data_IF_146809805190
#
_entry.id   IF_146809805190
#
_cell.length_a   1.000
_cell.length_b   1.000
_cell.length_c   1.000
_cell.angle_alpha   90.00
_cell.angle_beta   90.00
_cell.angle_gamma   90.00
#
_symmetry.space_group_name_H-M   'P 1'
#
loop_
_entity.id
_entity.type
_entity.pdbx_description
1 polymer ?
#
# COMPACT_ATOMS: atom_id res chain seq x y z
N UNK A 1 -6.23 -63.55 27.29
CA UNK A 1 -6.62 -62.20 26.81
C UNK A 1 -5.12 -61.24 26.68
N UNK A 2 -5.07 -60.83 25.37
CA UNK A 2 -3.96 -60.16 25.19
C UNK A 2 -4.61 -58.97 23.94
N UNK A 3 -5.31 -58.22 24.02
CA UNK A 3 -5.70 -57.02 22.92
C UNK A 3 -4.29 -56.44 22.31
N UNK A 4 -4.19 -57.25 21.10
CA UNK A 4 -3.11 -55.91 20.21
C UNK A 4 -3.43 -54.59 20.25
N UNK A 5 -3.62 -53.16 20.79
CA UNK A 5 -3.60 -52.01 20.40
C UNK A 5 -3.03 -51.86 19.12
N UNK A 6 -3.38 -51.53 17.90
CA UNK A 6 -2.89 -51.26 16.97
C UNK A 6 -2.97 -49.33 17.36
N UNK A 7 -1.42 -48.97 17.72
CA UNK A 7 -1.97 -47.25 17.08
C UNK A 7 -1.69 -46.78 16.13
N UNK A 8 -2.72 -46.41 15.50
CA UNK A 8 -2.86 -45.25 14.19
C UNK A 8 -2.33 -45.01 14.74
N UNK A 9 -0.88 -44.13 13.77
CA UNK A 9 -0.22 -42.64 13.71
C UNK A 9 -0.98 -42.47 13.14
N UNK A 10 -1.97 -41.32 13.69
CA UNK A 10 -2.41 -39.91 12.81
C UNK A 10 -1.75 -38.93 12.93
N UNK A 11 -0.68 -39.00 12.06
CA UNK A 11 0.40 -38.05 11.48
C UNK A 11 -0.36 -36.87 10.92
N UNK A 12 -0.87 -35.71 11.69
CA UNK A 12 -1.89 -34.78 11.10
C UNK A 12 -0.27 -33.83 10.82
N UNK A 13 -0.46 -34.11 9.56
CA UNK A 13 0.60 -32.82 9.08
C UNK A 13 -0.27 -31.53 9.18
N UNK A 14 -0.25 -30.55 10.28
CA UNK A 14 -0.65 -29.38 9.91
C UNK A 14 0.21 -28.50 9.01
N UNK A 15 -0.59 -28.65 7.72
CA UNK A 15 0.13 -27.88 6.22
C UNK A 15 0.18 -26.52 6.92
N UNK A 16 1.30 -25.90 6.56
CA UNK A 16 1.80 -24.42 6.59
C UNK A 16 0.48 -23.43 5.42
N UNK A 17 0.63 -22.51 5.99
CA UNK A 17 -0.09 -21.11 4.78
C UNK A 17 0.20 -21.21 3.60
N UNK A 18 1.44 -21.31 3.57
CA UNK A 18 2.56 -21.51 2.17
C UNK A 18 1.95 -22.60 1.07
N UNK A 19 1.91 -23.96 2.01
CA UNK A 19 1.58 -25.22 1.65
C UNK A 19 0.21 -25.07 1.62
N UNK A 20 -1.21 -24.75 2.01
CA UNK A 20 -2.20 -24.42 1.84
C UNK A 20 -2.74 -23.78 0.58
N UNK A 21 -1.65 -22.41 0.24
CA UNK A 21 -1.98 -21.73 -1.21
C UNK A 21 -1.34 -22.24 -2.22
N UNK A 22 -0.20 -22.67 -1.92
CA UNK A 22 0.38 -23.50 -3.23
C UNK A 22 0.21 -24.73 -3.79
N UNK A 23 -0.88 -25.44 -2.96
CA UNK A 23 -1.34 -26.79 -3.26
C UNK A 23 -2.61 -26.69 -3.69
N UNK A 24 -3.09 -25.49 -3.56
CA UNK A 24 -5.18 -25.32 -4.13
C UNK A 24 -4.81 -24.84 -5.73
N UNK A 25 -5.62 -25.63 -6.30
CA UNK A 25 -5.47 -25.28 -7.66
C UNK A 25 -6.21 -24.14 -8.05
N UNK A 26 -7.27 -23.85 -7.63
CA UNK A 26 -8.01 -22.59 -7.33
C UNK A 26 -7.46 -21.25 -6.84
N UNK A 27 -6.14 -21.53 -6.18
CA UNK A 27 -5.03 -20.47 -5.80
C UNK A 27 -4.79 -19.57 -7.40
N UNK A 28 -5.09 -18.00 -7.40
CA UNK A 28 -4.57 -16.94 -8.17
C UNK A 28 -3.56 -16.55 -7.77
N UNK A 29 -2.58 -16.80 -6.54
CA UNK A 29 -1.66 -16.30 -6.18
C UNK A 29 -0.42 -17.25 -5.71
N UNK A 30 0.50 -16.99 -5.91
CA UNK A 30 1.93 -18.09 -5.04
C UNK A 30 2.21 -17.27 -3.42
N UNK A 31 2.63 -18.16 -2.64
CA UNK A 31 3.39 -18.08 -1.33
C UNK A 31 4.19 -18.36 -1.12
N UNK A 32 5.80 -17.22 -0.85
CA UNK A 32 7.19 -17.56 -0.26
C UNK A 32 7.13 -17.22 1.16
N UNK A 33 7.93 -18.38 1.77
CA UNK A 33 9.11 -17.79 2.98
C UNK A 33 10.33 -16.89 2.74
N UNK A 34 10.03 -15.94 3.28
CA UNK A 34 11.08 -14.78 2.88
C UNK A 34 11.96 -14.80 3.77
N UNK A 35 13.16 -14.94 3.71
CA UNK A 35 13.95 -14.57 4.49
C UNK A 35 13.84 -13.45 5.57
N UNK A 36 13.91 -13.31 6.77
CA UNK A 36 14.13 -12.65 8.38
C UNK A 36 14.31 -10.88 8.20
N UNK A 37 15.58 -11.27 7.24
CA UNK A 37 15.82 -9.73 6.73
C UNK A 37 15.55 -9.11 5.75
N UNK A 38 14.09 -9.42 5.01
CA UNK A 38 13.43 -8.78 4.02
C UNK A 38 12.32 -8.72 5.38
N UNK A 39 11.62 -9.56 5.58
CA UNK A 39 10.39 -9.23 6.40
C UNK A 39 9.96 -10.33 7.42
N UNK A 40 9.15 -9.70 8.58
CA UNK A 40 8.92 -10.67 9.69
C UNK A 40 7.63 -10.60 9.62
N UNK A 41 7.09 -11.70 10.03
CA UNK A 41 5.10 -11.19 10.57
C UNK A 41 4.97 -10.22 11.88
N UNK A 42 5.80 -10.21 12.97
CA UNK A 42 5.96 -8.97 13.58
C UNK A 42 6.58 -7.74 12.64
N UNK A 43 7.32 -7.30 12.02
CA UNK A 43 7.64 -6.54 11.39
C UNK A 43 5.98 -5.83 10.55
N UNK A 44 5.54 -6.90 9.64
CA UNK A 44 4.17 -6.63 9.54
C UNK A 44 3.26 -6.15 9.66
N UNK A 45 3.16 -6.55 11.28
CA UNK A 45 2.04 -5.74 12.26
C UNK A 45 2.92 -4.27 12.39
N UNK A 46 3.86 -4.10 12.57
CA UNK A 46 4.50 -2.80 12.73
C UNK A 46 4.07 -1.90 11.85
N UNK A 47 4.41 -2.71 10.86
CA UNK A 47 4.27 -1.42 9.26
C UNK A 47 2.67 -1.44 9.09
N UNK A 48 1.57 -2.19 9.62
CA UNK A 48 0.01 -2.27 9.51
C UNK A 48 -0.36 -0.31 10.15
N UNK A 49 0.22 -0.08 10.07
CA UNK A 49 0.02 1.87 10.62
C UNK A 49 -1.04 2.56 10.55
N UNK A 50 -2.42 2.01 9.17
CA UNK A 50 -3.40 2.87 9.02
C UNK A 50 -4.65 2.53 9.87
N UNK A 51 -5.58 3.62 10.59
CA UNK A 51 -6.32 3.08 10.83
C UNK A 51 -8.00 3.53 9.66
N UNK A 52 -8.40 2.17 9.85
CA UNK A 52 -9.65 2.04 8.57
C UNK A 52 -10.84 2.07 9.46
N UNK A 53 -11.57 3.49 8.97
CA UNK A 53 -12.90 3.71 9.34
C UNK A 53 -13.78 2.16 8.99
N UNK A 54 -14.87 1.84 9.74
CA UNK A 54 -15.74 0.96 9.25
C UNK A 54 -16.86 1.23 8.09
N UNK A 55 -16.55 1.45 7.00
CA UNK A 55 -17.61 1.39 6.54
C UNK A 55 -18.28 0.48 5.84
N UNK A 56 -20.16 0.48 6.03
CA UNK A 56 -20.98 0.14 5.32
C UNK A 56 -21.26 0.18 4.03
N UNK A 57 -20.81 -0.44 3.03
CA UNK A 57 -21.14 0.01 1.39
C UNK A 57 -20.47 -1.14 0.89
N UNK A 58 -21.39 -1.25 -0.49
CA UNK A 58 -20.96 -2.93 -1.67
C UNK A 58 -20.80 -2.26 -2.36
N UNK A 59 -19.71 -0.62 -2.50
CA UNK A 59 -19.82 0.02 -3.88
C UNK A 59 -18.41 -0.67 -4.20
N UNK A 60 -18.37 -1.71 -5.33
CA UNK A 60 -16.73 -1.48 -6.33
C UNK A 60 -16.56 -1.83 -7.61
N UNK A 61 -15.57 -1.30 -7.61
CA UNK A 61 -15.09 -1.08 -8.66
C UNK A 61 -15.53 -2.05 -10.02
N UNK A 62 -16.23 -1.18 -11.07
CA UNK A 62 -16.23 -2.00 -12.35
C UNK A 62 -15.85 -2.84 -12.69
N UNK A 63 -15.89 -3.69 -13.16
CA UNK A 63 -15.09 -5.10 -14.25
C UNK A 63 -14.94 -4.35 -15.20
N UNK A 64 -15.84 -4.13 -16.39
CA UNK A 64 -15.63 -3.53 -17.59
C UNK A 64 -16.21 -2.11 -17.83
N UNK A 65 -15.46 -1.39 -18.44
CA UNK A 65 -16.14 0.29 -19.34
C UNK A 65 -15.49 0.10 -20.60
N UNK A 66 -16.52 0.55 -21.40
CA UNK A 66 -16.44 0.39 -22.84
C UNK A 66 -15.49 1.53 -23.16
N UNK A 67 -15.47 2.52 -21.67
CA UNK A 67 -14.42 3.85 -22.30
C UNK A 67 -13.24 4.13 -21.80
N UNK A 68 -12.81 2.54 -21.17
CA UNK A 68 -11.46 2.54 -20.16
C UNK A 68 -10.90 1.15 -21.33
N UNK A 69 -9.10 0.64 -20.94
CA UNK A 69 -8.86 -0.03 -21.48
C UNK A 69 -8.63 -1.16 -20.70
N UNK A 70 -8.86 -2.53 -20.68
CA UNK A 70 -8.90 -3.37 -20.02
C UNK A 70 -7.52 -3.59 -19.48
N UNK A 71 -6.41 -3.26 -19.86
CA UNK A 71 -5.39 -3.54 -18.65
C UNK A 71 -4.72 -1.77 -18.65
N UNK A 72 -4.34 -1.46 -17.51
CA UNK A 72 -3.33 -0.10 -17.88
C UNK A 72 -2.80 -0.05 -16.69
N UNK A 73 -1.04 0.16 -17.28
CA UNK A 73 -0.54 0.15 -16.14
C UNK A 73 0.30 1.49 -16.19
N UNK A 74 0.44 2.72 -15.26
CA UNK A 74 1.12 4.07 -15.16
C UNK A 74 2.25 3.96 -15.15
N UNK A 75 3.49 2.94 -15.38
CA UNK A 75 4.88 2.68 -15.29
C UNK A 75 4.64 2.93 -17.18
N UNK A 76 3.99 2.35 -17.69
CA UNK A 76 3.89 1.97 -19.54
C UNK A 76 3.52 3.15 -20.09
N UNK A 77 2.12 3.68 -18.88
CA UNK A 77 1.14 5.33 -19.38
C UNK A 77 2.66 6.11 -19.65
N UNK A 78 3.10 6.36 -18.77
CA UNK A 78 3.96 7.81 -17.96
C UNK A 78 5.18 6.74 -17.82
N UNK A 79 6.58 6.52 -18.88
CA UNK A 79 7.76 6.13 -18.84
C UNK A 79 8.59 6.69 -18.16
N UNK A 80 9.39 6.50 -16.86
CA UNK A 80 9.99 6.98 -16.29
C UNK A 80 10.03 8.19 -15.30
N UNK A 81 8.64 8.08 -15.40
CA UNK A 81 7.91 9.20 -14.25
C UNK A 81 7.41 8.40 -12.78
N UNK A 82 7.11 7.35 -12.80
CA UNK A 82 6.51 6.39 -11.01
C UNK A 82 8.00 6.73 -11.16
N UNK A 83 8.44 7.08 -9.74
CA UNK A 83 9.40 6.74 -8.44
C UNK A 83 9.98 5.45 -7.96
N UNK A 84 11.29 5.40 -7.87
CA UNK A 84 11.48 3.41 -7.52
C UNK A 84 10.42 3.45 -5.85
N UNK A 85 10.45 2.19 -5.61
CA UNK A 85 9.56 1.96 -4.05
C UNK A 85 10.36 2.29 -2.96
N UNK A 86 9.66 2.64 -2.04
CA UNK A 86 10.12 2.98 -0.96
C UNK A 86 10.22 2.04 0.38
N UNK A 87 10.60 1.83 1.78
CA UNK A 87 10.91 1.44 2.70
C UNK A 87 10.12 1.83 3.88
N UNK A 88 9.06 1.28 4.01
CA UNK A 88 8.65 1.92 6.01
C UNK A 88 9.63 1.06 6.74
N UNK A 89 10.10 0.19 6.89
CA UNK A 89 11.14 -0.10 8.04
C UNK A 89 10.21 -0.57 9.01
N UNK A 90 10.21 -0.31 10.04
CA UNK A 90 9.35 -1.04 11.47
C UNK A 90 8.59 0.03 11.97
N UNK A 91 7.94 1.20 11.25
CA UNK A 91 7.53 2.20 11.55
C UNK A 91 5.84 1.89 10.95
N UNK A 92 4.76 2.27 11.72
CA UNK A 92 3.57 2.09 11.43
C UNK A 92 3.32 3.37 10.57
N UNK A 93 4.14 3.41 9.26
CA UNK A 93 4.01 5.15 8.51
C UNK A 93 3.50 4.81 7.32
N UNK A 94 2.94 4.01 6.58
CA UNK A 94 2.45 3.73 5.58
C UNK A 94 1.42 4.51 5.03
N UNK A 95 -0.03 5.06 6.63
CA UNK A 95 -0.31 6.40 5.76
C UNK A 95 0.53 7.90 5.52
N UNK A 96 1.52 7.97 5.91
CA UNK A 96 2.34 9.09 5.07
C UNK A 96 2.93 8.77 3.84
N UNK A 97 3.87 7.58 3.45
CA UNK A 97 3.71 7.05 2.71
C UNK A 97 3.29 7.18 1.13
N UNK A 98 1.64 6.90 1.42
CA UNK A 98 1.17 6.40 0.52
C UNK A 98 0.70 7.84 -0.17
N UNK A 99 0.31 9.11 0.70
CA UNK A 99 -0.14 10.10 0.47
C UNK A 99 1.27 10.78 -0.29
N UNK A 100 2.60 10.98 0.18
CA UNK A 100 3.88 11.41 -0.56
C UNK A 100 4.25 10.83 -1.62
N UNK A 101 4.06 9.37 -1.92
CA UNK A 101 4.03 8.31 -2.97
C UNK A 101 2.81 8.49 -4.26
N UNK A 102 1.80 8.84 -3.86
CA UNK A 102 0.69 9.61 -4.38
C UNK A 102 1.00 11.13 -5.27
N UNK A 103 1.83 11.60 -4.58
CA UNK A 103 1.93 13.07 -4.35
C UNK A 103 3.56 13.30 -5.50
N UNK A 104 4.37 12.67 -5.06
CA UNK A 104 5.62 12.33 -6.14
C UNK A 104 5.26 11.87 -6.94
N UNK A 105 4.46 10.72 -7.58
CA UNK A 105 4.06 10.13 -9.04
C UNK A 105 2.98 11.37 -9.79
N UNK A 106 2.00 12.29 -9.05
CA UNK A 106 1.41 12.71 -9.65
C UNK A 106 2.08 14.06 -10.52
N UNK A 107 3.32 14.91 -9.53
CA UNK A 107 4.31 15.60 -9.66
C UNK A 107 4.95 15.48 -11.20
N UNK A 108 5.70 14.12 -10.56
CA UNK A 108 6.57 13.68 -11.85
C UNK A 108 5.63 13.67 -13.25
N UNK A 109 4.51 12.93 -13.32
CA UNK A 109 3.63 13.03 -14.25
C UNK A 109 3.68 14.12 -15.13
N UNK A 110 3.33 15.43 -14.32
CA UNK A 110 3.05 16.45 -14.51
C UNK A 110 4.02 17.48 -15.12
N UNK A 111 5.57 17.08 -15.03
CA UNK A 111 6.56 17.31 -15.59
C UNK A 111 7.18 18.16 -14.18
N UNK A 112 6.86 18.32 -13.12
CA UNK A 112 7.61 19.14 -11.90
C UNK A 112 8.88 18.36 -11.42
N UNK A 113 9.87 18.79 -11.83
CA UNK A 113 11.34 18.67 -11.67
C UNK A 113 11.55 18.72 -9.79
N UNK A 114 11.08 17.57 -8.76
CA UNK A 114 11.28 17.78 -7.58
C UNK A 114 11.47 16.81 -6.92
N UNK A 115 12.03 15.49 -7.63
CA UNK A 115 12.19 14.44 -6.89
C UNK A 115 11.08 13.73 -6.03
N UNK A 116 11.51 12.40 -5.07
CA UNK A 116 10.97 12.17 -4.47
C UNK A 116 10.47 12.85 -2.85
N UNK A 117 9.01 12.72 -2.62
CA UNK A 117 8.29 13.37 -1.37
C UNK A 117 8.79 12.90 -0.09
N UNK A 118 8.41 14.02 0.67
CA UNK A 118 8.88 13.02 2.57
C UNK A 118 7.82 12.65 3.08
N UNK A 119 8.06 11.52 3.12
CA UNK A 119 6.92 10.66 3.80
C UNK A 119 7.33 11.15 5.18
N UNK A 120 8.79 11.52 5.49
CA UNK A 120 9.26 11.98 7.09
C UNK A 120 8.30 13.49 7.29
N UNK A 121 8.57 14.19 6.70
CA UNK A 121 8.06 15.55 6.94
C UNK A 121 6.35 15.16 7.74
N UNK A 122 5.39 14.45 7.19
CA UNK A 122 4.20 14.18 7.64
C UNK A 122 4.74 13.45 8.86
N UNK A 123 5.01 12.07 8.87
CA UNK A 123 5.83 11.48 9.94
C UNK A 123 5.84 12.40 11.36
N UNK A 124 6.98 13.31 11.42
CA UNK A 124 7.27 14.00 12.32
C UNK A 124 6.60 15.26 12.37
N UNK A 125 5.70 15.99 11.84
CA UNK A 125 5.11 17.26 11.54
C UNK A 125 3.58 16.98 11.83
N UNK A 126 3.15 15.81 11.51
CA UNK A 126 1.47 15.89 11.57
C UNK A 126 1.25 15.20 12.96
N UNK A 127 0.40 16.31 13.85
CA UNK A 127 0.17 16.60 15.30
C UNK A 127 -1.04 15.63 15.31
N UNK A 128 -1.93 15.57 14.46
CA UNK A 128 -3.28 14.86 14.72
C UNK A 128 -3.35 13.65 14.18
N UNK A 129 -2.32 12.66 13.37
CA UNK A 129 -1.54 11.54 13.16
C UNK A 129 -0.76 11.02 14.44
N UNK A 130 -0.26 9.89 14.65
CA UNK A 130 0.57 9.01 15.72
C UNK A 130 2.40 8.96 15.52
N UNK A 131 2.45 9.40 14.27
CA UNK A 131 3.72 9.17 13.89
C UNK A 131 3.98 7.56 13.15
N UNK A 132 5.17 6.93 13.66
CA UNK A 132 4.99 5.32 13.86
C UNK A 132 4.10 4.56 14.42
N UNK A 133 3.22 5.45 15.46
CA UNK A 133 1.67 4.41 15.75
C UNK A 133 0.48 4.05 14.63
N UNK A 134 0.97 5.28 13.33
CA UNK A 134 -0.50 5.10 12.76
C UNK A 134 -0.83 6.53 13.02
N UNK A 135 -1.89 6.70 11.63
CA UNK A 135 -2.50 7.79 11.07
C UNK A 135 -3.71 7.69 10.19
N UNK A 136 -4.19 8.14 9.96
CA UNK A 136 -5.49 8.24 9.04
C UNK A 136 -5.75 9.17 7.91
N UNK A 137 -5.47 8.97 6.73
CA UNK A 137 -5.69 9.20 5.51
C UNK A 137 -6.33 10.75 5.37
N UNK A 138 -7.52 10.62 5.96
CA UNK A 138 -8.06 11.96 5.83
C UNK A 138 -7.59 13.17 6.78
N UNK A 139 -6.91 12.97 8.12
CA UNK A 139 -6.00 13.40 8.18
C UNK A 139 -4.72 14.13 7.29
N UNK A 140 -4.26 13.06 7.08
CA UNK A 140 -3.00 12.91 5.92
C UNK A 140 -2.81 13.49 4.92
N UNK A 141 -4.00 13.57 4.53
CA UNK A 141 -4.72 14.58 3.45
C UNK A 141 -5.11 15.34 3.38
N UNK A 142 -5.54 16.28 4.49
CA UNK A 142 -5.79 17.56 5.32
C UNK A 142 -4.86 18.03 5.54
N UNK A 143 -3.46 17.58 6.09
CA UNK A 143 -2.39 18.28 5.97
C UNK A 143 -1.48 18.78 4.63
N UNK A 144 -1.55 17.79 3.93
CA UNK A 144 -1.07 17.83 2.61
C UNK A 144 -2.01 18.92 1.51
N UNK A 145 -3.01 19.76 1.94
CA UNK A 145 -3.82 20.15 1.43
C UNK A 145 -3.81 22.14 2.21
N UNK A 146 -3.26 21.74 3.76
CA UNK A 146 -3.23 23.04 5.09
C UNK A 146 -2.29 23.69 4.71
N UNK A 147 -0.77 22.68 5.01
CA UNK A 147 0.25 22.79 5.02
C UNK A 147 1.52 22.35 3.90
N UNK A 148 0.72 21.20 2.98
CA UNK A 148 1.48 20.76 2.28
C UNK A 148 2.69 19.67 2.73
N UNK A 149 3.49 19.99 1.68
CA UNK A 149 4.46 17.98 1.81
C UNK A 149 6.03 18.53 1.42
N UNK A 150 7.38 18.54 2.28
CA UNK A 150 8.60 18.46 1.28
C UNK A 150 9.16 17.57 0.65
N UNK A 151 10.19 17.62 0.08
CA UNK A 151 11.08 16.70 -0.83
C UNK A 151 11.88 16.18 0.06
N UNK A 152 11.94 14.39 -0.35
CA UNK A 152 13.11 13.58 0.61
C UNK A 152 14.85 14.44 0.98
N UNK A 153 15.25 14.80 0.01
CA UNK A 153 16.05 16.21 0.02
C UNK A 153 16.14 17.01 0.86
N UNK A 154 14.81 17.18 1.58
CA UNK A 154 14.61 18.67 2.74
C UNK A 154 15.00 17.33 3.62
N UNK A 155 14.10 16.68 3.89
CA UNK A 155 13.56 15.78 5.08
C UNK A 155 13.78 14.26 4.57
N UNK A 156 15.14 13.89 4.99
CA UNK A 156 14.49 12.33 4.94
C UNK A 156 14.16 11.81 5.70
N UNK A 157 13.69 10.29 4.95
CA UNK A 157 13.38 9.09 6.38
C UNK A 157 14.22 8.53 6.68
N UNK A 158 14.53 9.04 8.54
CA UNK A 158 14.94 8.44 9.26
C UNK A 158 14.38 7.70 10.77
N UNK A 159 12.82 7.29 10.33
CA UNK A 159 11.57 7.21 11.45
C UNK A 159 11.58 5.55 11.01
N UNK A 160 12.51 4.64 10.39
CA UNK A 160 12.40 3.40 9.72
C UNK A 160 12.93 2.36 10.92
N UNK A 161 13.45 3.11 12.17
CA UNK A 161 13.86 2.07 13.50
C UNK A 161 12.61 2.32 14.35
N UNK A 162 11.69 2.68 13.97
CA UNK A 162 10.42 2.75 14.71
C UNK A 162 10.21 4.11 15.49
N UNK A 163 11.12 5.18 15.60
CA UNK A 163 11.32 5.97 16.59
C UNK A 163 11.11 7.67 15.45
N UNK A 164 10.21 8.22 15.95
CA UNK A 164 10.04 9.55 15.31
C UNK A 164 10.67 10.78 16.02
N UNK A 165 11.21 11.17 15.52
CA UNK A 165 12.33 12.63 15.88
C UNK A 165 11.47 13.80 16.06
N UNK A 166 11.37 14.80 16.61
CA UNK A 166 10.61 16.40 16.60
C UNK A 166 10.65 16.91 14.83
N UNK A 167 9.53 17.23 14.73
CA UNK A 167 9.78 17.79 13.94
C UNK A 167 10.44 19.18 13.30
N UNK A 168 11.26 18.77 12.12
CA UNK A 168 12.19 19.65 12.00
C UNK A 168 11.34 21.37 10.91
N UNK A 169 12.44 22.11 11.65
CA UNK A 169 12.24 23.88 11.26
C UNK A 169 13.14 24.30 10.00
N UNK A 170 14.05 23.25 9.33
CA UNK A 170 15.01 23.57 8.05
C UNK A 170 15.37 22.25 7.71
N UNK A 171 15.39 22.30 6.44
CA UNK A 171 16.27 21.32 5.71
C UNK A 171 17.38 20.55 6.24
N UNK A 172 17.35 19.15 6.06
CA UNK A 172 18.96 18.60 6.73
C UNK A 172 20.30 19.40 6.00
N UNK A 173 20.07 20.22 5.14
CA UNK A 173 21.44 21.16 4.72
C UNK A 173 21.42 22.91 5.46
N UNK A 174 20.04 23.04 5.88
CA UNK A 174 20.07 24.20 6.60
C UNK A 174 19.31 25.32 5.60
N UNK A 175 18.74 24.84 4.92
CA UNK A 175 18.03 25.85 4.40
C UNK A 175 16.63 26.26 4.66
N UNK A 176 15.13 26.76 4.19
CA UNK A 176 14.05 26.89 4.57
C UNK A 176 13.45 25.88 4.01
N UNK A 177 12.53 25.18 5.12
CA UNK A 177 11.55 24.36 4.06
C UNK A 177 10.49 24.77 3.23
N UNK A 178 10.36 24.21 2.32
CA UNK A 178 9.96 24.64 1.18
C UNK A 178 8.35 23.23 0.98
N UNK A 179 7.03 23.34 1.32
CA UNK A 179 5.99 22.53 1.14
C UNK A 179 4.63 22.85 -0.25
N UNK A 180 5.08 21.62 -1.13
CA UNK A 180 4.14 21.95 -2.04
C UNK A 180 2.25 21.29 -1.48
N UNK A 181 1.70 21.99 -1.69
CA UNK A 181 0.70 22.04 -1.17
C UNK A 181 -0.55 20.88 -2.06
N UNK A 182 -1.44 20.25 -1.57
CA UNK A 182 -2.79 19.86 -2.72
C UNK A 182 -3.49 20.85 -2.66
N UNK A 183 -3.57 21.21 -3.82
CA UNK A 183 -4.60 22.09 -3.99
C UNK A 183 -6.22 21.92 -3.76
N UNK A 184 -6.47 20.96 -3.89
CA UNK A 184 -7.81 19.87 -3.64
C UNK A 184 -7.25 18.30 -2.80
N UNK A 185 -7.88 18.14 -2.21
CA UNK A 185 -8.18 17.06 -1.81
C UNK A 185 -9.48 16.14 -1.96
N UNK A 186 -9.68 14.74 -2.18
CA UNK A 186 -11.19 14.41 -2.00
C UNK A 186 -11.17 12.59 -1.99
N UNK A 187 -11.78 11.67 -1.78
CA UNK A 187 -12.40 10.24 -2.02
C UNK A 187 -12.42 10.21 -3.11
N UNK A 188 -12.24 9.37 -4.06
CA UNK A 188 -12.46 8.87 -5.08
C UNK A 188 -13.46 7.56 -4.56
N UNK A 189 -14.92 7.24 -5.26
CA UNK A 189 -15.79 6.28 -5.29
C UNK A 189 -14.85 5.06 -6.09
N UNK A 190 -15.29 3.92 -5.74
CA UNK A 190 -14.88 2.71 -6.65
C UNK A 190 -15.00 2.68 -7.66
N UNK A 191 -16.68 3.49 -8.00
CA UNK A 191 -16.78 3.61 -9.50
C UNK A 191 -16.19 4.33 -10.15
N UNK A 192 -15.23 5.04 -9.81
CA UNK A 192 -14.42 6.43 -10.27
C UNK A 192 -12.68 5.57 -10.07
N UNK A 193 -12.39 4.82 -9.65
CA UNK A 193 -10.92 4.57 -9.40
C UNK A 193 -10.35 4.46 -10.27
N UNK A 194 -10.83 3.67 -11.25
CA UNK A 194 -10.17 3.02 -13.25
C UNK A 194 -10.02 4.62 -13.23
N UNK A 195 -11.11 5.54 -13.70
CA UNK A 195 -11.04 6.83 -14.53
C UNK A 195 -10.34 7.68 -14.12
N UNK A 196 -10.24 7.94 -12.19
CA UNK A 196 -9.14 8.46 -12.19
C UNK A 196 -7.67 8.38 -12.29
N UNK A 197 -7.65 7.13 -11.94
CA UNK A 197 -6.00 6.71 -11.92
C UNK A 197 -5.28 6.97 -13.84
N UNK A 198 -6.54 6.53 -14.73
CA UNK A 198 -6.35 7.36 -16.19
C UNK A 198 -6.05 8.00 -16.29
N UNK A 199 -6.68 9.21 -15.48
CA UNK A 199 -6.81 10.97 -16.16
C UNK A 199 -5.50 11.67 -15.22
N UNK A 200 -5.59 10.95 -13.68
CA UNK A 200 -4.61 11.72 -12.46
C UNK A 200 -3.08 11.29 -12.38
N UNK A 201 -3.33 9.76 -12.65
CA UNK A 201 -2.18 9.54 -12.49
C UNK A 201 -2.40 8.65 -10.99
N UNK A 202 -1.65 8.13 -10.36
CA UNK A 202 -2.01 7.15 -8.90
C UNK A 202 -1.89 7.81 -7.94
N UNK A 203 -2.81 7.12 -6.95
CA UNK A 203 -3.61 7.61 -5.87
C UNK A 203 -3.36 6.02 -4.40
N UNK A 204 -3.81 6.80 -3.47
CA UNK A 204 -3.90 6.32 -2.32
C UNK A 204 -4.78 5.21 -1.89
N UNK A 205 -4.91 4.33 -1.89
CA UNK A 205 -6.10 3.59 -1.02
C UNK A 205 -5.92 2.83 0.32
N UNK A 206 -6.72 2.30 1.11
CA UNK A 206 -6.18 1.94 2.28
C UNK A 206 -6.45 0.33 1.97
N UNK A 207 -6.01 -0.76 2.64
CA UNK A 207 -6.62 -2.46 3.11
C UNK A 207 -6.46 -2.95 4.25
N UNK A 208 -7.13 -3.40 4.52
CA UNK A 208 -7.04 -4.70 5.72
C UNK A 208 -5.81 -6.22 5.46
N UNK A 209 -4.85 -6.01 6.29
CA UNK A 209 -3.60 -7.07 6.19
C UNK A 209 -4.29 -7.95 6.70
N UNK A 210 -3.82 -9.60 6.24
CA UNK A 210 -3.77 -10.33 6.69
C UNK A 210 -2.86 -11.45 6.81
N UNK A 211 -2.45 -12.58 7.63
CA UNK A 211 -1.49 -13.51 8.19
C UNK A 211 -0.87 -13.60 6.54
N UNK A 212 -1.70 -13.87 6.11
CA UNK A 212 -1.04 -14.68 4.83
C UNK A 212 -0.41 -13.57 3.87
N UNK A 213 -0.83 -12.46 3.66
CA UNK A 213 -0.19 -11.37 2.94
C UNK A 213 1.28 -11.16 2.99
N UNK A 214 1.80 -11.25 3.99
CA UNK A 214 3.25 -11.91 4.19
C UNK A 214 4.05 -12.16 3.29
N UNK A 215 3.09 -13.29 3.18
CA UNK A 215 3.74 -14.77 2.01
C UNK A 215 4.02 -14.37 1.15
N UNK A 216 3.15 -13.42 0.32
CA UNK A 216 2.65 -12.99 -0.79
C UNK A 216 3.99 -13.26 -1.86
N UNK A 217 3.83 -13.79 -2.71
CA UNK A 217 5.08 -13.92 -3.93
C UNK A 217 4.99 -13.13 -5.43
N UNK A 218 3.99 -13.51 -5.96
CA UNK A 218 3.21 -12.85 -6.98
C UNK A 218 1.78 -13.25 -7.79
N UNK A 219 1.19 -13.24 -8.87
CA UNK A 219 0.30 -13.38 -8.83
C UNK A 219 -0.81 -12.81 -8.45
N UNK A 220 -2.25 -13.07 -8.31
CA UNK A 220 -3.63 -12.16 -7.94
C UNK A 220 -3.78 -12.25 -6.28
N UNK A 221 -3.57 -11.98 -5.56
CA UNK A 221 -3.95 -11.74 -4.03
C UNK A 221 -5.55 -11.84 -3.78
N UNK A 222 -5.98 -12.95 -3.04
CA UNK A 222 -6.89 -13.15 -2.33
C UNK A 222 -6.48 -13.31 -0.84
N UNK A 223 -7.52 -12.91 0.46
CA UNK A 223 -7.41 -13.58 1.56
C UNK A 223 -7.77 -15.10 1.57
N UNK A 224 -7.21 -15.86 2.23
CA UNK A 224 -7.69 -17.10 2.51
C UNK A 224 -7.63 -17.08 4.02
N UNK A 225 -6.12 -17.23 4.43
CA UNK A 225 -5.98 -18.13 5.94
C UNK A 225 -4.98 -16.79 6.40
N UNK A 226 -5.27 -17.04 7.90
CA UNK A 226 -4.65 -16.56 8.96
C UNK A 226 -5.38 -15.09 9.66
N UNK A 227 -5.05 -14.85 10.49
CA UNK A 227 -5.50 -13.67 11.66
C UNK A 227 -5.52 -12.29 10.70
N UNK A 228 -6.37 -11.38 11.41
CA UNK A 228 -6.27 -9.71 10.48
C UNK A 228 -5.49 -9.16 11.38
N UNK A 229 -4.33 -8.47 10.82
CA UNK A 229 -3.04 -8.12 11.19
C UNK A 229 -3.24 -6.56 11.42
N UNK A 230 -4.09 -5.56 10.73
CA UNK A 230 -4.34 -4.21 10.91
C UNK A 230 -4.65 -3.64 9.58
N UNK A 231 -4.49 -2.54 9.21
CA UNK A 231 -5.22 -1.82 8.50
C UNK A 231 -3.73 -0.91 7.79
N UNK A 232 -3.45 -0.92 6.43
CA UNK A 232 -2.17 -0.53 5.62
C UNK A 232 -2.69 0.33 4.54
N UNK A 233 -2.32 1.50 4.27
CA UNK A 233 -2.09 2.04 3.35
C UNK A 233 -1.03 2.18 2.21
N UNK A 234 -1.93 2.23 0.88
CA UNK A 234 -0.59 1.49 -0.64
C UNK A 234 -1.20 2.43 -1.79
N UNK A 235 -0.10 2.63 -2.56
CA UNK A 235 -0.60 3.21 -3.95
C UNK A 235 -1.08 2.18 -4.93
N UNK A 236 -2.02 2.72 -5.71
CA UNK A 236 -2.71 1.69 -6.86
C UNK A 236 -1.99 3.13 -7.84
N UNK A 237 -1.58 1.67 -8.81
CA UNK A 237 -0.71 2.58 -10.29
C UNK A 237 -1.50 1.69 -10.99
N UNK A 238 -2.34 0.32 -11.21
CA UNK A 238 -2.94 0.00 -12.64
C UNK A 238 -3.90 -0.83 -12.20
N UNK A 239 -4.45 -1.37 -13.28
CA UNK A 239 -5.64 -2.45 -13.01
C UNK A 239 -5.27 -2.82 -14.43
N UNK A 240 -6.00 -4.85 -14.37
CA UNK A 240 -5.97 -5.59 -15.83
C UNK A 240 -6.87 -6.83 -15.11
N UNK A 241 -6.64 -7.86 -16.00
CA UNK A 241 -7.24 -8.94 -15.69
C UNK A 241 -6.14 -9.76 -16.90
N UNK A 242 -6.47 -11.01 -15.60
CA UNK A 242 -5.53 -12.73 -16.19
C UNK A 242 -6.35 -13.90 -15.79
N UNK A 243 -7.09 -14.91 -16.65
CA UNK A 243 -7.56 -15.98 -16.81
C UNK A 243 -9.08 -15.14 -16.10
N UNK A 244 -9.75 -14.26 -16.42
CA UNK A 244 -10.81 -13.92 -16.16
C UNK A 244 -11.34 -13.61 -14.65
N UNK A 245 -9.58 -13.10 -14.09
CA UNK A 245 -9.59 -12.52 -12.80
C UNK A 245 -9.24 -10.65 -12.96
N UNK A 246 -9.51 -10.17 -12.61
CA UNK A 246 -9.39 -8.87 -12.18
C UNK A 246 -8.87 -8.45 -11.39
N UNK A 247 -8.00 -7.32 -11.62
CA UNK A 247 -6.85 -7.10 -10.44
C UNK A 247 -6.86 -5.78 -10.60
N UNK A 248 -6.33 -5.39 -9.34
CA UNK A 248 -5.37 -3.83 -9.39
C UNK A 248 -3.97 -4.06 -9.04
N UNK A 249 -2.82 -3.24 -10.09
CA UNK A 249 -1.22 -3.55 -9.62
C UNK A 249 -1.17 -2.07 -8.40
N UNK A 250 -0.55 -2.66 -7.58
CA UNK A 250 -0.36 -2.13 -6.34
C UNK A 250 0.71 -1.95 -5.59
N UNK A 251 1.35 -0.72 -5.74
CA UNK A 251 2.80 -0.27 -5.17
C UNK A 251 2.52 -0.63 -3.52
N UNK A 252 4.00 -1.51 -2.76
CA UNK A 252 3.67 -1.04 -1.58
C UNK A 252 4.92 -0.38 -1.15
N UNK A 253 4.63 0.01 0.44
CA UNK A 253 6.01 0.53 1.57
C UNK A 253 6.95 -0.22 1.91
N UNK A 254 6.41 -1.63 1.36
CA UNK A 254 8.03 -2.20 2.05
C UNK A 254 9.22 -2.51 1.55
N UNK A 255 9.70 -2.05 0.08
CA UNK A 255 11.01 -2.43 0.06
C UNK A 255 10.66 -3.07 -1.50
N UNK A 256 11.59 -3.18 -2.59
CA UNK A 256 11.50 -3.82 -3.73
C UNK A 256 11.76 -5.00 -3.65
N UNK A 257 12.49 -5.88 -2.51
CA UNK A 257 12.48 -7.72 -2.35
C UNK A 257 11.43 -8.20 -1.62
N UNK A 258 10.60 -7.28 -1.35
CA UNK A 258 9.20 -8.13 -1.42
C UNK A 258 8.37 -8.27 -2.95
N UNK A 259 6.91 -9.52 -2.83
CA UNK A 259 6.56 -9.51 -3.72
C UNK A 259 6.45 -9.45 -5.01
N UNK A 260 6.01 -8.81 -5.62
CA UNK A 260 6.40 -8.49 -7.55
C UNK A 260 7.70 -7.31 -7.79
N UNK A 261 8.80 -7.41 -7.19
CA UNK A 261 9.41 -6.33 -6.70
C UNK A 261 8.71 -4.88 -5.97
N UNK A 262 8.45 -5.24 -5.28
CA UNK A 262 7.42 -4.16 -4.22
C UNK A 262 6.39 -3.67 -4.69
N UNK A 263 5.79 -4.63 -6.15
CA UNK A 263 4.41 -4.43 -5.72
C UNK A 263 3.63 -5.58 -5.84
N UNK A 264 2.52 -5.57 -5.35
CA UNK A 264 1.56 -6.83 -5.54
C UNK A 264 0.25 -6.88 -6.60
N UNK A 265 -0.32 -7.68 -6.85
CA UNK A 265 -1.64 -7.59 -7.41
C UNK A 265 -2.80 -7.82 -6.44
N UNK A 266 -4.03 -7.35 -6.13
CA UNK A 266 -4.94 -7.71 -5.57
C UNK A 266 -6.73 -7.92 -6.18
N UNK A 267 -7.39 -8.55 -6.06
CA UNK A 267 -7.96 -8.77 -6.50
C UNK A 267 -9.23 -7.36 -6.82
N UNK A 268 -9.90 -7.26 -7.84
CA UNK A 268 -10.45 -5.84 -8.08
C UNK A 268 -12.10 -6.05 -8.33
N UNK A 269 -13.08 -5.59 -8.12
CA UNK A 269 -14.45 -5.49 -8.32
C UNK A 269 -15.37 -6.21 -7.28
N UNK A 270 -14.49 -6.67 -6.30
CA UNK A 270 -15.13 -7.15 -5.11
C UNK A 270 -14.77 -6.61 -4.01
N UNK A 271 -14.21 -5.58 -3.77
CA UNK A 271 -13.86 -4.94 -2.65
C UNK A 271 -12.71 -5.51 -1.59
N UNK A 272 -12.61 -6.34 -2.38
CA UNK A 272 -10.87 -7.53 -1.45
C UNK A 272 -10.72 -7.16 -0.55
N UNK A 273 -10.59 -7.22 0.89
CA UNK A 273 -9.60 -6.70 1.89
C UNK A 273 -9.96 -5.39 2.25
N UNK A 274 -11.25 -4.78 1.34
CA UNK A 274 -11.89 -3.54 1.23
C UNK A 274 -10.93 -2.40 0.81
N UNK A 275 -10.32 -2.91 -0.33
CA UNK A 275 -9.50 -2.34 -0.94
C UNK A 275 -10.17 -1.40 -2.02
N UNK A 276 -10.82 -0.83 -2.01
CA UNK A 276 -11.84 -0.13 -2.84
C UNK A 276 -12.66 0.79 -2.19
N UNK A 277 -12.99 0.77 -0.52
CA UNK A 277 -13.91 1.04 0.06
C UNK A 277 -12.86 3.08 0.72
N UNK A 278 -11.61 2.90 0.45
CA UNK A 278 -11.09 4.25 1.03
C UNK A 278 -9.81 4.66 -0.25
N UNK A 279 -10.80 5.27 -1.22
CA UNK A 279 -9.43 5.80 -2.00
C UNK A 279 -9.64 7.19 -1.92
N UNK A 280 -8.28 7.87 -1.65
CA UNK A 280 -7.61 9.27 -1.79
C UNK A 280 -7.31 9.69 -2.77
N UNK A 281 -7.12 11.25 -3.05
CA UNK A 281 -6.23 11.83 -3.77
C UNK A 281 -6.27 13.32 -3.52
N UNK A 282 -5.12 13.66 -4.42
CA UNK A 282 -4.61 15.04 -4.21
C UNK A 282 -4.22 15.69 -5.39
N UNK A 283 -4.82 17.18 -5.75
CA UNK A 283 -4.49 17.61 -6.94
C UNK A 283 -3.35 18.86 -6.70
N UNK A 284 -2.18 18.21 -7.04
CA UNK A 284 -0.83 19.13 -6.63
C UNK A 284 -0.54 19.88 -8.59
N UNK A 285 0.59 20.87 -7.90
CA UNK A 285 0.76 21.50 -9.20
C UNK A 285 2.21 22.02 -8.97
N UNK A 286 3.06 22.26 -10.15
CA UNK A 286 4.21 23.34 -10.10
C UNK A 286 3.68 24.67 -10.06
#
# INVERSE_FOLDING_TARGET
>A
MKLTILALFATVLANSIIDLINNDPNSTWQAYQYPPEIITLEKVRQMCGTQIPVEEGDDVAPLDSNALPADFDARERWPGKLLPIHDQGKCGSCWAFAVAESAEHRLSIKGCDIGAMSPQDLVECDHHDSGCNGGMPHHSWEWAHTHGITTETCIPYVSGGGQVPTCRSKCINGSDIHRIKAKKIGHISAKSMQQTLFNDGPFEVTFNVFEDFYYYKSGIYQARYGGYLGGHAVVIIGWGVENDVHYWIVQNSWGEKWGENGYFRIIRGKNECQVESHAWQGHFSC
#
